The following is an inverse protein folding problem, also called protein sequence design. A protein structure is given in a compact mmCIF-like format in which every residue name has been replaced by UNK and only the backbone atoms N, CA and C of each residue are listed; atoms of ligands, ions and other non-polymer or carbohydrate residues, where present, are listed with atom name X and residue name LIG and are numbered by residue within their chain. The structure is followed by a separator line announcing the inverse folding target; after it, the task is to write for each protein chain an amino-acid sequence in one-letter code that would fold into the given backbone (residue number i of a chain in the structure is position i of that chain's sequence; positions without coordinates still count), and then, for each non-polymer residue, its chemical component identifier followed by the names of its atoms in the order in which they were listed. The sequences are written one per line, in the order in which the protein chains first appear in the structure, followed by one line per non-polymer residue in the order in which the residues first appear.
data_IF_256713655246
#
_entry.id   IF_256713655246
#
_cell.length_a   1.000
_cell.length_b   1.000
_cell.length_c   1.000
_cell.angle_alpha   90.00
_cell.angle_beta   90.00
_cell.angle_gamma   90.00
#
_symmetry.space_group_name_H-M   'P 1'
#
loop_
_entity.id
_entity.type
_entity.pdbx_description
1 polymer ?
#
# COMPACT_ATOMS: atom_id res chain seq x y z
N UNK A 1 -1.29 -11.74 11.83
CA UNK A 1 -1.32 -12.32 12.76
C UNK A 1 -1.11 -13.87 13.98
N UNK A 2 -1.73 -14.50 14.28
CA UNK A 2 -1.28 -15.81 14.67
C UNK A 2 -2.14 -16.72 14.32
N UNK A 3 -3.21 -16.46 13.32
CA UNK A 3 -3.83 -17.45 13.13
C UNK A 3 -3.67 -17.52 11.36
N UNK A 4 -3.00 -15.95 10.95
CA UNK A 4 -3.26 -15.92 9.35
C UNK A 4 -1.93 -14.87 9.00
N UNK A 5 -0.69 -15.62 8.34
CA UNK A 5 -0.20 -14.47 7.49
C UNK A 5 -0.38 -13.82 5.98
N UNK A 6 -0.59 -12.63 5.62
CA UNK A 6 -1.39 -11.87 4.32
C UNK A 6 0.05 -11.43 3.77
N UNK A 7 0.52 -11.47 2.66
CA UNK A 7 1.27 -10.78 1.78
C UNK A 7 0.25 -9.65 0.99
N UNK A 8 0.45 -8.11 0.94
CA UNK A 8 -0.27 -7.53 0.17
C UNK A 8 0.76 -7.17 -0.88
N UNK A 9 0.33 -7.77 -2.51
CA UNK A 9 0.92 -7.46 -3.11
C UNK A 9 1.86 -8.08 -3.34
N UNK A 10 2.89 -7.88 -4.65
CA UNK A 10 4.68 -9.21 -4.81
C UNK A 10 4.64 -8.12 -5.95
N UNK A 11 5.23 -7.02 -5.81
CA UNK A 11 5.69 -6.43 -7.05
C UNK A 11 7.44 -6.34 -7.16
N UNK A 12 7.88 -7.21 -6.31
CA UNK A 12 9.51 -7.66 -6.46
C UNK A 12 9.28 -9.38 -6.88
N UNK A 13 10.54 -9.14 -7.59
CA UNK A 13 11.11 -10.09 -7.82
C UNK A 13 10.76 -11.68 -6.80
N UNK A 14 10.06 -12.84 -7.08
CA UNK A 14 10.29 -13.72 -6.06
C UNK A 14 10.93 -14.00 -4.77
N UNK A 15 12.34 -14.00 -5.87
CA UNK A 15 13.83 -13.62 -4.51
C UNK A 15 14.06 -12.62 -3.78
N UNK A 16 13.89 -11.68 -4.09
CA UNK A 16 13.89 -10.48 -3.58
C UNK A 16 12.89 -10.55 -2.36
N UNK A 17 11.61 -10.94 -2.48
CA UNK A 17 10.66 -11.07 -1.65
C UNK A 17 10.82 -12.11 -0.47
N UNK A 18 11.51 -12.92 -0.77
CA UNK A 18 12.32 -14.03 -0.17
C UNK A 18 13.31 -13.30 0.79
N UNK A 19 13.72 -13.11 0.41
CA UNK A 19 15.42 -12.28 1.26
C UNK A 19 14.63 -10.95 2.36
N UNK A 20 13.80 -10.36 1.75
CA UNK A 20 12.93 -9.10 3.20
C UNK A 20 12.12 -10.13 4.03
N UNK A 21 11.44 -11.03 3.08
CA UNK A 21 10.72 -11.58 4.46
C UNK A 21 11.96 -12.79 5.31
N UNK A 22 13.24 -12.80 5.10
CA UNK A 22 14.11 -13.28 6.39
C UNK A 22 14.64 -12.66 6.55
N UNK A 23 14.59 -11.12 6.45
CA UNK A 23 14.92 -9.85 7.60
C UNK A 23 14.38 -9.93 8.53
N UNK A 24 13.04 -10.39 8.76
CA UNK A 24 11.82 -10.67 9.58
C UNK A 24 11.43 -11.69 10.78
N UNK A 25 12.74 -12.60 10.28
CA UNK A 25 12.55 -14.40 10.82
C UNK A 25 11.22 -15.04 9.95
N UNK A 26 10.77 -14.99 9.03
CA UNK A 26 9.58 -14.95 8.07
C UNK A 26 10.41 -15.87 6.72
N UNK A 27 9.48 -16.80 6.48
CA UNK A 27 9.55 -16.96 4.96
C UNK A 27 8.51 -17.40 4.26
N UNK A 28 8.49 -17.47 2.78
CA UNK A 28 6.91 -17.75 1.81
C UNK A 28 6.39 -18.55 2.87
N UNK A 29 6.88 -19.41 2.81
CA UNK A 29 5.72 -20.73 3.83
C UNK A 29 4.89 -20.56 4.77
N UNK A 30 5.43 -19.65 5.24
CA UNK A 30 4.64 -18.76 6.13
C UNK A 30 3.57 -18.24 6.06
N UNK A 31 3.54 -17.63 4.69
CA UNK A 31 2.58 -16.69 4.62
C UNK A 31 0.91 -17.72 3.63
N UNK A 32 -0.19 -17.56 4.15
CA UNK A 32 -1.55 -17.91 3.89
C UNK A 32 -2.00 -17.65 2.26
N UNK A 33 -1.56 -16.09 1.69
CA UNK A 33 -2.29 -15.45 0.62
C UNK A 33 -1.50 -14.31 0.82
N UNK A 34 -2.05 -14.06 -0.69
CA UNK A 34 -1.63 -12.93 -1.37
C UNK A 34 -2.86 -11.86 -2.14
N UNK A 35 -2.95 -10.82 -1.22
CA UNK A 35 -4.13 -9.50 -1.44
C UNK A 35 -3.71 -8.99 -2.53
N UNK A 36 -4.00 -8.52 -3.30
CA UNK A 36 -3.67 -7.88 -4.51
C UNK A 36 -4.44 -6.88 -4.81
N UNK A 37 -3.88 -5.61 -4.80
CA UNK A 37 -4.46 -4.43 -5.03
C UNK A 37 -5.27 -3.60 -6.75
N UNK A 38 -4.16 -4.34 -7.66
CA UNK A 38 -4.77 -3.67 -9.04
C UNK A 38 -3.31 -4.27 -9.35
N UNK A 39 -3.61 -4.57 -10.78
CA UNK A 39 -2.85 -4.90 -12.13
C UNK A 39 -1.51 -4.29 -12.51
N UNK A 40 -0.93 -3.47 -12.19
CA UNK A 40 0.69 -2.76 -12.41
C UNK A 40 1.82 -3.79 -12.12
N UNK A 41 2.40 -3.52 -12.53
CA UNK A 41 3.82 -4.84 -12.52
C UNK A 41 4.83 -4.58 -11.29
N UNK A 42 4.92 -3.18 -10.79
CA UNK A 42 5.19 -3.24 -9.66
C UNK A 42 4.28 -3.97 -8.44
N UNK A 43 3.26 -4.31 -8.68
CA UNK A 43 2.42 -4.84 -7.48
C UNK A 43 2.07 -6.34 -7.56
N UNK A 44 2.63 -6.90 -8.85
CA UNK A 44 2.21 -8.40 -9.16
C UNK A 44 3.40 -9.29 -9.89
N UNK A 45 4.49 -8.27 -10.04
CA UNK A 45 5.37 -9.42 -10.75
C UNK A 45 5.78 -10.53 -10.04
N UNK A 46 5.96 -10.93 -8.48
CA UNK A 46 5.89 -11.86 -8.07
C UNK A 46 4.89 -12.91 -7.87
N UNK A 47 3.59 -12.46 -7.84
CA UNK A 47 2.45 -13.28 -7.33
C UNK A 47 2.75 -14.75 -8.05
N UNK A 48 3.01 -13.98 -9.30
CA UNK A 48 2.92 -15.63 -9.90
C UNK A 48 3.69 -16.46 -10.06
N UNK A 49 4.90 -16.02 -9.82
CA UNK A 49 5.94 -16.99 -9.09
C UNK A 49 5.79 -17.73 -7.77
N UNK A 50 5.35 -16.99 -6.45
CA UNK A 50 5.08 -16.91 -5.26
C UNK A 50 3.74 -18.06 -5.37
N UNK A 51 2.64 -17.77 -5.65
CA UNK A 51 1.47 -18.75 -5.93
C UNK A 51 2.17 -19.80 -6.51
N UNK A 52 2.73 -20.35 -7.56
CA UNK A 52 2.62 -21.64 -8.19
C UNK A 52 3.75 -22.57 -6.94
N UNK A 53 4.71 -21.99 -6.62
CA UNK A 53 6.05 -22.46 -5.73
C UNK A 53 5.19 -22.47 -3.98
N UNK A 54 4.58 -22.14 -3.97
CA UNK A 54 4.21 -21.88 -2.28
C UNK A 54 2.70 -22.72 -2.06
N UNK A 55 2.21 -22.76 -3.02
CA UNK A 55 0.55 -22.60 -3.04
C UNK A 55 -0.35 -21.66 -2.23
N UNK A 56 0.19 -20.63 -2.19
CA UNK A 56 -0.75 -19.18 -1.87
C UNK A 56 -2.02 -19.00 -2.95
N UNK A 57 -2.94 -19.27 -1.93
CA UNK A 57 -4.15 -18.15 -2.42
C UNK A 57 -4.20 -16.99 -3.14
N UNK A 58 -4.54 -16.05 -4.04
CA UNK A 58 -4.49 -14.78 -4.57
C UNK A 58 -5.92 -14.49 -4.31
N UNK A 59 -6.33 -13.23 -3.73
CA UNK A 59 -7.26 -12.36 -3.21
C UNK A 59 -7.32 -11.36 -4.54
N UNK A 60 -8.48 -10.96 -5.61
CA UNK A 60 -8.11 -9.73 -6.34
C UNK A 60 -9.93 -9.50 -7.09
N UNK A 61 -10.16 -7.91 -6.73
CA UNK A 61 -11.76 -8.29 -7.56
C UNK A 61 -11.54 -8.38 -9.00
N UNK A 62 -12.83 -8.39 -9.59
CA UNK A 62 -13.03 -9.32 -10.91
C UNK A 62 -12.10 -8.67 -12.12
N UNK A 63 -12.55 -7.40 -11.92
CA UNK A 63 -11.52 -5.99 -12.70
C UNK A 63 -9.96 -6.40 -13.27
N UNK A 64 -9.49 -6.31 -11.90
CA UNK A 64 -8.07 -6.41 -11.45
C UNK A 64 -7.67 -8.11 -11.97
N UNK A 65 -8.51 -9.16 -12.01
CA UNK A 65 -8.12 -10.24 -12.51
C UNK A 65 -8.25 -10.85 -13.77
N UNK A 66 -9.15 -9.87 -14.44
CA UNK A 66 -9.14 -9.64 -16.37
C UNK A 66 -7.99 -8.76 -16.89
N UNK A 67 -8.13 -7.90 -16.01
CA UNK A 67 -6.67 -7.15 -16.52
C UNK A 67 -5.39 -7.78 -16.15
N UNK A 68 -5.09 -8.88 -15.15
CA UNK A 68 -4.11 -9.67 -14.92
C UNK A 68 -3.86 -10.71 -16.11
N UNK A 69 -4.81 -10.96 -16.68
CA UNK A 69 -5.12 -12.54 -17.38
C UNK A 69 -4.39 -12.19 -18.64
N UNK A 70 -3.23 -13.13 -19.30
CA UNK A 70 -2.24 -13.11 -20.01
C UNK A 70 -0.89 -12.24 -19.92
N UNK A 71 -1.07 -11.50 -18.30
CA UNK A 71 0.21 -10.72 -18.19
C UNK A 71 1.24 -11.67 -17.76
N UNK A 72 2.52 -11.78 -18.61
CA UNK A 72 3.64 -12.59 -18.04
C UNK A 72 4.19 -13.06 -16.26
N UNK A 73 3.45 -12.02 -15.69
CA UNK A 73 3.57 -11.82 -14.17
C UNK A 73 2.69 -12.81 -13.18
N UNK A 74 1.40 -13.10 -13.88
CA UNK A 74 0.43 -14.03 -13.24
C UNK A 74 1.34 -15.51 -13.95
N UNK A 75 0.89 -15.41 -14.82
CA UNK A 75 1.46 -16.70 -15.73
C UNK A 75 0.16 -17.96 -15.54
N UNK A 76 0.78 -19.25 -15.47
CA UNK A 76 -0.19 -20.55 -15.25
C UNK A 76 -0.19 -20.15 -13.39
N UNK A 77 -1.73 -19.93 -12.84
CA UNK A 77 -2.02 -20.30 -11.40
C UNK A 77 -3.14 -21.06 -11.83
N UNK A 78 -3.49 -22.05 -10.42
CA UNK A 78 -4.64 -22.77 -10.59
C UNK A 78 -5.84 -22.31 -10.35
N UNK A 79 -6.88 -22.33 -11.18
CA UNK A 79 -8.08 -22.02 -10.53
C UNK A 79 -8.89 -22.00 -9.09
N UNK A 80 -8.20 -22.93 -8.81
CA UNK A 80 -8.59 -23.15 -6.82
C UNK A 80 -7.48 -22.52 -6.41
N UNK A 81 -6.57 -21.67 -6.85
CA UNK A 81 -5.90 -20.55 -5.91
C UNK A 81 -6.73 -19.19 -6.10
N UNK A 82 -7.46 -19.45 -7.25
CA UNK A 82 -7.69 -17.51 -7.58
C UNK A 82 -9.35 -17.13 -6.77
N UNK A 83 -9.50 -16.14 -6.37
CA UNK A 83 -10.52 -15.83 -5.43
C UNK A 83 -10.68 -14.64 -5.71
N UNK A 84 -12.26 -13.77 -5.48
CA UNK A 84 -12.67 -12.84 -5.26
C UNK A 84 -12.55 -12.14 -4.52
N UNK A 85 -12.21 -11.23 -4.26
CA UNK A 85 -12.53 -10.01 -3.08
C UNK A 85 -13.48 -8.62 -3.74
N UNK A 86 -14.47 -8.95 -3.60
CA UNK A 86 -14.84 -7.64 -4.13
C UNK A 86 -15.11 -6.14 -3.39
N UNK A 87 -14.42 -4.95 -4.08
CA UNK A 87 -14.45 -3.61 -3.77
C UNK A 87 -15.44 -3.67 -2.66
N UNK A 88 -15.50 -2.48 -1.45
CA UNK A 88 -16.39 -2.05 -0.76
C UNK A 88 -16.85 -3.29 -0.01
N UNK A 89 -16.23 -4.59 0.54
CA UNK A 89 -16.69 -5.81 1.08
C UNK A 89 -15.51 -5.95 2.26
N UNK A 90 -15.84 -6.27 3.20
CA UNK A 90 -15.29 -7.12 4.08
C UNK A 90 -15.11 -8.56 4.39
N UNK A 91 -13.70 -9.32 4.23
CA UNK A 91 -13.74 -10.06 4.35
C UNK A 91 -13.05 -10.63 5.45
N UNK A 92 -13.18 -11.75 6.45
CA UNK A 92 -12.42 -12.55 7.17
C UNK A 92 -11.57 -13.25 7.16
N UNK A 93 -10.85 -13.31 7.47
CA UNK A 93 -9.06 -14.22 7.51
C UNK A 93 -8.89 -14.84 8.48
N UNK A 94 -9.46 -15.90 8.52
CA UNK A 94 -8.88 -16.87 10.39
C UNK A 94 -9.37 -15.80 11.33
N UNK A 95 -8.57 -14.69 12.21
CA UNK A 95 -8.75 -13.95 13.05
C UNK A 95 -8.58 -12.20 12.91
N UNK A 96 -8.72 -11.85 11.05
CA UNK A 96 -8.49 -10.37 10.99
C UNK A 96 -9.61 -10.09 10.01
N UNK A 97 -10.42 -9.28 10.34
CA UNK A 97 -11.46 -8.90 9.35
C UNK A 97 -10.51 -7.49 7.96
N UNK A 98 -11.01 -7.44 7.01
CA UNK A 98 -10.31 -6.49 6.00
C UNK A 98 -10.99 -6.13 4.86
N UNK A 99 -11.30 -4.81 5.37
CA UNK A 99 -12.53 -4.02 4.41
C UNK A 99 -11.64 -3.52 3.06
N UNK A 100 -12.02 -3.89 2.11
CA UNK A 100 -11.40 -3.14 0.56
C UNK A 100 -12.18 -1.85 0.39
N UNK A 101 -11.86 -1.24 -0.15
CA UNK A 101 -11.99 0.44 -0.49
C UNK A 101 -11.55 0.23 -2.03
N UNK A 102 -12.15 1.29 -2.93
CA UNK A 102 -11.76 1.97 -3.89
C UNK A 102 -10.90 3.36 -3.84
N UNK A 103 -9.74 3.53 -4.75
CA UNK A 103 -9.12 4.11 -5.07
C UNK A 103 -9.29 5.35 -6.11
N UNK A 104 -8.80 6.67 -6.38
CA UNK A 104 -8.06 7.00 -7.96
C UNK A 104 -6.86 6.55 -8.13
N UNK A 105 -7.15 5.80 -9.16
CA UNK A 105 -5.81 5.43 -10.01
C UNK A 105 -6.12 4.92 -11.48
N UNK A 106 -4.71 5.17 -12.21
CA UNK A 106 -4.92 4.17 -13.46
C UNK A 106 -4.97 3.16 -13.99
N UNK A 107 -5.75 2.30 -13.19
CA UNK A 107 -6.03 0.38 -12.91
C UNK A 107 -7.38 0.72 -13.31
N UNK A 108 -7.52 -0.71 -13.67
CA UNK A 108 -8.78 -1.28 -14.17
C UNK A 108 -9.57 -1.20 -12.88
N UNK A 109 -9.62 -1.63 -11.79
CA UNK A 109 -10.13 -0.97 -10.29
C UNK A 109 -9.83 -1.00 -9.35
N UNK A 110 -8.71 -0.01 -8.92
CA UNK A 110 -7.86 -0.07 -8.05
C UNK A 110 -8.06 -0.19 -6.76
N UNK A 111 -8.26 -1.19 -5.59
CA UNK A 111 -8.40 -1.15 -4.35
C UNK A 111 -7.29 -1.65 -3.25
N UNK A 112 -7.60 -0.83 -2.21
CA UNK A 112 -6.68 -0.75 -1.29
C UNK A 112 -7.37 -1.33 -0.05
N UNK A 113 -6.82 -1.66 1.62
CA UNK A 113 -7.32 -2.31 2.40
C UNK A 113 -7.28 -1.74 4.13
N UNK A 114 -8.38 -2.16 4.60
CA UNK A 114 -8.04 -1.72 6.43
C UNK A 114 -8.38 -2.99 7.27
N UNK A 115 -7.43 -3.24 7.55
CA UNK A 115 -7.33 -4.31 8.42
C UNK A 115 -7.54 -4.20 9.67
N UNK A 116 -8.03 -5.03 10.50
CA UNK A 116 -9.35 -4.85 11.68
C UNK A 116 -9.39 -6.16 12.58
N UNK A 117 -8.59 -5.68 13.82
CA UNK A 117 -8.52 -6.89 14.25
C UNK A 117 -8.76 -6.29 16.21
N UNK A 118 -9.40 -6.94 17.36
CA UNK A 118 -9.31 -6.69 18.54
C UNK A 118 -9.64 -5.42 18.70
N UNK A 119 -10.28 -4.96 18.16
CA UNK A 119 -10.46 -3.15 18.27
C UNK A 119 -9.48 -2.39 17.49
N UNK A 120 -8.54 -3.02 16.88
CA UNK A 120 -7.67 -2.17 16.13
C UNK A 120 -7.44 -2.25 14.55
N UNK A 121 -6.85 -1.27 14.13
CA UNK A 121 -6.79 -1.01 12.93
C UNK A 121 -5.41 -0.04 11.79
N UNK A 122 -5.51 -0.70 11.14
CA UNK A 122 -4.23 -0.61 10.30
C UNK A 122 -5.05 0.02 8.60
N UNK A 123 -4.74 0.73 7.76
CA UNK A 123 -4.92 0.68 6.22
C UNK A 123 -3.39 1.25 6.01
N UNK A 124 -4.16 0.93 4.71
CA UNK A 124 -3.03 0.82 3.85
C UNK A 124 -3.78 1.71 2.33
N UNK A 125 -2.68 2.39 2.26
CA UNK A 125 -3.34 3.96 0.97
C UNK A 125 -2.27 4.10 0.65
N UNK A 126 -1.70 3.88 -0.88
CA UNK A 126 -0.81 3.95 -2.21
C UNK A 126 -1.41 3.99 -2.89
N UNK A 127 -0.46 4.54 -4.13
CA UNK A 127 -1.43 4.46 -5.47
C UNK A 127 -2.97 5.19 -5.85
N UNK A 128 -2.97 6.41 -5.30
CA UNK A 128 -4.02 6.89 -5.30
C UNK A 128 -3.76 8.84 -5.74
N UNK A 129 -4.23 9.66 -6.73
CA UNK A 129 -3.88 10.66 -7.22
C UNK A 129 -4.84 11.75 -5.76
N UNK A 130 -5.69 11.41 -5.54
CA UNK A 130 -6.24 11.93 -4.29
C UNK A 130 -6.88 11.44 -3.30
N UNK A 131 -6.94 11.82 -2.42
CA UNK A 131 -7.98 11.50 -1.74
C UNK A 131 -9.21 12.34 -0.74
N UNK A 132 -10.48 11.49 -1.54
CA UNK A 132 -11.61 12.38 -1.39
C UNK A 132 -12.06 12.17 -0.37
N UNK A 133 -13.14 13.15 0.48
CA UNK A 133 -14.06 13.11 1.71
C UNK A 133 -14.69 12.24 2.04
N UNK A 134 -15.13 11.74 1.51
CA UNK A 134 -15.57 9.94 1.30
C UNK A 134 -14.66 8.63 1.96
N UNK A 135 -13.36 8.75 0.94
CA UNK A 135 -12.39 8.10 1.52
C UNK A 135 -11.83 8.52 2.51
N UNK A 136 -11.22 9.81 2.49
CA UNK A 136 -10.98 10.09 4.12
C UNK A 136 -11.86 9.44 5.10
N UNK A 137 -13.05 9.82 5.15
CA UNK A 137 -14.39 8.95 5.70
C UNK A 137 -13.93 7.62 6.70
N UNK A 138 -13.78 7.19 5.00
CA UNK A 138 -13.24 5.23 5.39
C UNK A 138 -12.17 4.82 6.27
N UNK A 139 -11.49 5.74 5.54
CA UNK A 139 -9.91 5.23 6.51
C UNK A 139 -9.54 5.76 7.25
N UNK A 140 -10.86 6.87 8.14
CA UNK A 140 -10.58 7.71 9.02
C UNK A 140 -9.68 7.05 10.96
N UNK A 141 -9.65 7.47 11.68
CA UNK A 141 -9.20 6.49 12.97
C UNK A 141 -8.83 5.70 13.31
N UNK A 142 -7.84 5.28 12.18
CA UNK A 142 -7.10 3.91 12.39
C UNK A 142 -5.84 4.49 13.16
N UNK A 143 -5.47 2.92 13.87
CA UNK A 143 -4.15 2.81 14.81
C UNK A 143 -3.02 3.10 14.62
N UNK A 144 -2.94 2.86 12.72
CA UNK A 144 -2.18 3.24 11.86
C UNK A 144 -1.76 2.86 10.65
N UNK A 145 -1.42 3.43 9.77
CA UNK A 145 -0.88 4.07 8.58
C UNK A 145 0.00 3.83 7.78
N UNK A 146 -0.25 3.48 6.33
CA UNK A 146 0.87 3.33 5.32
C UNK A 146 0.10 4.06 4.43
N UNK A 147 0.47 5.12 4.37
CA UNK A 147 0.46 6.30 3.50
C UNK A 147 1.38 6.66 1.86
N UNK A 148 0.84 6.94 0.89
CA UNK A 148 1.29 6.88 -0.08
C UNK A 148 2.52 8.50 0.04
N UNK A 149 3.92 8.70 -0.23
CA UNK A 149 4.72 10.22 -0.49
C UNK A 149 5.47 9.78 -1.33
N UNK A 150 5.13 9.44 -2.69
CA UNK A 150 5.24 9.37 -4.33
C UNK A 150 6.36 10.17 -4.18
N UNK A 151 6.20 11.49 -4.68
CA UNK A 151 7.24 12.53 -4.69
C UNK A 151 7.21 14.27 -4.49
N UNK A 152 7.65 14.52 -4.51
CA UNK A 152 8.28 16.16 -4.48
C UNK A 152 7.81 16.76 -5.88
N UNK A 153 7.17 17.77 -5.59
CA UNK A 153 6.38 18.23 -6.99
C UNK A 153 7.69 19.13 -7.96
N UNK A 154 8.62 19.67 -7.05
CA UNK A 154 9.18 20.27 -7.61
C UNK A 154 10.68 19.45 -8.80
N UNK A 155 10.95 18.59 -7.53
CA UNK A 155 12.03 17.47 -8.07
C UNK A 155 11.05 16.95 -8.84
N UNK A 156 9.80 16.60 -8.78
CA UNK A 156 9.26 15.94 -10.35
C UNK A 156 8.89 16.87 -11.38
N UNK A 157 8.85 18.05 -11.15
CA UNK A 157 8.60 19.04 -12.12
C UNK A 157 10.03 18.82 -12.95
N UNK A 158 11.04 19.56 -12.57
CA UNK A 158 12.78 19.41 -13.14
C UNK A 158 13.38 18.55 -13.25
N UNK A 159 12.80 17.23 -12.92
CA UNK A 159 13.65 15.94 -13.25
C UNK A 159 13.08 15.70 -14.51
N UNK A 160 13.90 14.41 -15.11
CA UNK A 160 14.12 13.97 -16.34
C UNK A 160 12.71 13.38 -17.03
N UNK A 161 11.86 12.90 -16.42
CA UNK A 161 10.64 12.04 -17.07
C UNK A 161 10.10 13.39 -17.81
N UNK A 162 9.59 12.72 -19.00
CA UNK A 162 8.83 13.31 -19.90
C UNK A 162 7.50 13.80 -19.47
N UNK A 163 7.24 14.87 -20.18
CA UNK A 163 6.04 16.02 -20.09
C UNK A 163 5.03 15.40 -19.54
N UNK A 164 4.63 13.95 -20.62
CA UNK A 164 3.15 13.11 -20.39
C UNK A 164 3.05 12.67 -19.00
N UNK A 165 4.17 12.03 -18.79
CA UNK A 165 4.89 10.97 -17.62
C UNK A 165 4.50 12.02 -16.22
N UNK A 166 4.92 13.34 -16.13
CA UNK A 166 4.83 13.71 -15.13
C UNK A 166 3.32 14.54 -15.30
N UNK A 167 2.76 14.68 -16.30
CA UNK A 167 1.08 15.37 -16.05
C UNK A 167 0.15 14.10 -15.35
N UNK A 168 0.67 12.72 -16.01
CA UNK A 168 0.04 11.55 -15.51
C UNK A 168 0.09 11.12 -13.91
N UNK A 169 1.26 11.63 -13.23
CA UNK A 169 1.79 11.60 -11.79
C UNK A 169 0.86 12.26 -10.95
N UNK A 170 1.05 13.75 -11.90
CA UNK A 170 0.19 14.71 -10.87
C UNK A 170 -1.26 15.13 -11.26
N UNK A 171 -1.59 13.78 -12.05
CA UNK A 171 -3.38 13.84 -12.24
C UNK A 171 -4.06 13.17 -10.69
N UNK A 172 -5.19 13.52 -10.69
CA UNK A 172 -5.96 12.60 -9.90
C UNK A 172 -6.11 11.52 -10.11
N UNK A 173 -5.41 10.49 -11.04
CA UNK A 173 -5.46 9.27 -11.59
C UNK A 173 -3.99 8.64 -11.43
N UNK A 174 -3.10 9.90 -11.13
CA UNK A 174 -1.55 9.86 -10.63
C UNK A 174 -1.17 8.87 -8.97
N UNK A 175 -0.71 10.05 -8.52
CA UNK A 175 0.08 10.13 -7.09
C UNK A 175 -0.15 11.32 -6.22
N UNK A 176 -0.18 10.87 -4.83
CA UNK A 176 0.12 11.87 -3.71
C UNK A 176 1.70 11.99 -3.90
N UNK A 177 1.43 13.29 -3.61
CA UNK A 177 3.18 14.27 -3.68
C UNK A 177 3.16 14.16 -1.89
N UNK A 178 3.90 14.56 -1.56
CA UNK A 178 4.82 14.65 0.15
C UNK A 178 3.66 15.42 0.54
N UNK A 179 3.10 16.55 -0.32
CA UNK A 179 1.98 17.52 0.47
C UNK A 179 0.55 17.07 0.40
N UNK A 180 0.42 16.62 -0.54
CA UNK A 180 -1.09 15.91 -0.53
C UNK A 180 -1.15 14.48 0.28
N UNK A 181 -0.35 13.66 0.36
CA UNK A 181 -0.21 12.24 1.48
C UNK A 181 -0.05 13.56 2.97
N UNK A 182 0.69 14.52 3.49
CA UNK A 182 0.15 15.17 4.82
C UNK A 182 -0.93 15.87 4.82
N UNK A 183 -1.67 16.35 3.65
CA UNK A 183 -2.70 16.62 4.08
C UNK A 183 -4.14 16.00 3.93
N UNK A 184 -4.10 14.45 3.15
CA UNK A 184 -4.54 13.25 3.62
C UNK A 184 -4.63 12.90 4.70
N UNK A 185 -3.09 12.72 5.42
CA UNK A 185 -3.20 12.76 6.92
C UNK A 185 -4.00 13.89 7.97
N UNK A 186 -4.07 14.63 7.57
CA UNK A 186 -4.19 16.12 8.37
C UNK A 186 -5.53 15.52 8.19
N UNK A 187 -6.26 15.07 7.52
CA UNK A 187 -8.20 14.80 7.16
C UNK A 187 -8.54 13.77 8.25
N UNK A 188 -7.69 12.54 8.26
CA UNK A 188 -7.99 11.19 8.53
C UNK A 188 -7.51 10.74 9.76
N UNK A 189 -6.21 11.52 10.71
CA UNK A 189 -5.80 11.12 11.99
C UNK A 189 -7.17 11.27 12.77
N UNK A 190 -6.83 10.62 13.94
CA UNK A 190 -7.46 10.79 15.27
C UNK A 190 -7.03 10.32 15.88
N UNK A 191 -7.63 10.06 17.48
CA UNK A 191 -7.08 9.97 18.67
C UNK A 191 -5.96 8.61 18.79
N UNK A 192 -6.90 7.92 18.23
CA UNK A 192 -6.37 6.20 17.69
C UNK A 192 -4.79 6.37 17.34
N UNK A 193 -4.69 6.72 16.24
CA UNK A 193 -3.46 6.93 15.40
C UNK A 193 -2.42 6.91 16.17
N UNK A 194 -1.27 5.94 16.22
CA UNK A 194 -0.19 5.89 16.80
C UNK A 194 1.04 5.66 15.74
N UNK A 195 1.34 5.70 14.48
CA UNK A 195 1.93 5.09 13.63
C UNK A 195 1.31 5.80 12.09
N UNK A 196 2.40 6.08 11.55
CA UNK A 196 2.16 6.59 9.82
C UNK A 196 3.35 6.37 9.04
N UNK A 197 3.46 5.14 8.32
CA UNK A 197 4.52 4.59 7.73
C UNK A 197 4.80 5.49 6.16
N UNK A 198 5.46 5.88 5.85
CA UNK A 198 5.93 6.87 4.37
C UNK A 198 6.61 5.35 3.44
N UNK A 199 5.08 5.45 2.47
CA UNK A 199 5.40 3.98 1.38
C UNK A 199 5.53 4.75 0.06
N UNK A 200 5.41 4.00 -0.75
CA UNK A 200 5.64 4.13 -2.21
C UNK A 200 6.49 5.31 -2.69
N UNK A 201 7.21 5.98 -2.05
CA UNK A 201 8.39 7.23 -2.66
C UNK A 201 8.97 6.51 -3.93
N UNK A 202 8.73 7.73 -4.78
CA UNK A 202 9.68 7.40 -6.23
C UNK A 202 11.11 7.17 -5.91
N UNK A 203 11.96 6.73 -6.34
CA UNK A 203 13.15 6.92 -6.36
C UNK A 203 14.23 7.55 -7.08
N UNK A 204 13.46 8.34 -8.36
CA UNK A 204 13.97 9.73 -9.03
C UNK A 204 13.17 11.24 -8.78
N UNK A 205 12.24 10.80 -8.49
CA UNK A 205 11.81 12.34 -7.85
C UNK A 205 11.33 12.36 -6.55
N UNK A 206 12.15 11.87 -5.91
CA UNK A 206 11.77 11.96 -4.29
C UNK A 206 13.36 11.76 -3.12
N UNK A 207 13.06 11.88 -2.47
CA UNK A 207 14.24 12.18 -1.49
C UNK A 207 13.68 11.92 0.06
N UNK A 208 13.93 10.67 0.65
CA UNK A 208 13.91 10.02 1.45
C UNK A 208 12.92 10.98 2.86
N UNK A 209 14.52 11.93 3.04
CA UNK A 209 14.48 13.07 4.22
C UNK A 209 13.31 13.78 3.99
N UNK A 210 13.19 14.17 2.66
CA UNK A 210 12.59 15.34 2.11
C UNK A 210 10.96 15.21 2.27
N UNK A 211 10.43 13.78 2.07
CA UNK A 211 9.09 13.42 2.45
C UNK A 211 8.82 13.09 4.00
N UNK A 212 10.16 12.66 4.64
CA UNK A 212 9.56 12.67 6.06
C UNK A 212 9.20 13.68 6.58
N UNK A 213 10.41 14.93 6.46
CA UNK A 213 10.37 16.42 6.78
C UNK A 213 9.17 17.25 6.46
N UNK A 214 8.84 17.14 4.94
CA UNK A 214 7.11 17.69 4.74
C UNK A 214 6.44 17.10 5.44
N UNK A 215 6.31 15.85 5.77
CA UNK A 215 4.76 15.49 6.52
C UNK A 215 4.82 15.74 7.83
N UNK A 216 5.93 15.74 8.19
CA UNK A 216 6.41 16.38 9.94
C UNK A 216 5.72 18.13 10.46
N UNK A 217 6.21 18.50 9.25
CA UNK A 217 6.25 19.97 9.26
C UNK A 217 4.93 20.16 9.08
N UNK A 218 3.62 19.34 8.15
CA UNK A 218 2.70 19.90 7.60
C UNK A 218 1.94 19.59 8.91
N UNK A 219 2.02 18.42 9.54
CA UNK A 219 1.11 18.02 11.09
C UNK A 219 1.57 18.58 11.52
N UNK A 220 2.93 19.39 12.13
CA UNK A 220 2.88 20.08 13.11
C UNK A 220 2.83 21.34 12.67
N UNK A 221 2.40 22.27 11.51
CA UNK A 221 1.28 23.16 11.62
C UNK A 221 0.32 23.01 11.38
N UNK A 222 -0.49 21.76 11.21
CA UNK A 222 -2.06 21.83 12.01
C UNK A 222 -2.22 21.77 13.38
N UNK A 223 -1.17 21.26 14.47
CA UNK A 223 -0.75 21.40 15.73
C UNK A 223 -1.17 20.18 15.78
N UNK A 224 -1.16 19.26 15.24
CA UNK A 224 -1.01 17.55 15.59
C UNK A 224 0.24 17.23 16.37
N UNK A 225 0.81 16.83 17.05
CA UNK A 225 1.64 16.34 18.11
C UNK A 225 2.92 15.22 17.74
N UNK A 226 3.46 15.12 16.84
CA UNK A 226 4.43 14.35 16.05
C UNK A 226 5.08 14.22 17.32
N UNK A 227 6.06 12.74 17.55
CA UNK A 227 6.78 12.40 17.83
C UNK A 227 6.00 12.26 19.60
N UNK A 228 5.18 12.85 19.84
CA UNK A 228 4.10 12.57 21.16
C UNK A 228 3.07 11.66 20.96
N UNK A 229 2.43 11.81 20.19
CA UNK A 229 0.39 11.25 20.34
C UNK A 229 1.22 10.05 18.95
N UNK A 230 2.00 9.99 18.09
CA UNK A 230 2.30 9.31 17.00
C UNK A 230 3.72 9.52 16.48
N UNK A 231 3.85 8.40 15.83
CA UNK A 231 5.81 8.61 15.03
C UNK A 231 5.29 8.74 13.50
N UNK A 232 5.91 9.43 12.87
CA UNK A 232 6.20 8.90 11.11
C UNK A 232 7.51 8.38 10.88
N UNK A 233 7.26 7.40 10.64
CA UNK A 233 8.17 5.98 9.97
C UNK A 233 8.35 5.96 8.61
N UNK A 234 9.55 5.72 8.18
CA UNK A 234 10.20 5.37 6.71
C UNK A 234 10.22 3.92 6.56
N UNK A 235 9.78 3.50 5.33
CA UNK A 235 9.92 2.75 4.34
C UNK A 235 10.83 2.53 3.51
N UNK A 236 11.07 1.03 2.63
CA UNK A 236 12.45 1.11 2.08
C UNK A 236 12.22 -0.29 0.71
N UNK A 237 12.21 -0.18 -0.29
CA UNK A 237 11.98 -0.90 -0.88
C UNK A 237 13.16 -2.19 -0.91
N UNK A 238 14.39 -2.00 -0.20
CA UNK A 238 15.45 -2.59 -0.64
C UNK A 238 15.72 -3.33 0.85
N UNK A 239 15.03 -2.70 2.21
CA UNK A 239 15.05 -3.59 3.62
C UNK A 239 13.80 -3.86 4.27
N UNK A 240 13.77 -4.62 5.14
CA UNK A 240 12.22 -5.04 5.38
C UNK A 240 12.08 -4.10 6.83
N UNK A 241 10.85 -3.78 7.13
CA UNK A 241 10.52 -2.75 8.17
C UNK A 241 10.56 -3.91 9.18
N UNK A 242 10.87 -3.94 10.62
CA UNK A 242 10.53 -4.82 11.71
C UNK A 242 9.54 -4.69 11.76
N UNK A 243 9.22 -5.94 12.32
CA UNK A 243 7.78 -6.40 12.92
C UNK A 243 7.36 -5.57 14.16
N UNK A 244 6.40 -4.65 13.92
CA UNK A 244 5.58 -3.90 14.82
C UNK A 244 4.11 -4.69 15.22
N UNK A 245 3.73 -4.34 16.36
CA UNK A 245 2.26 -4.15 16.78
C UNK A 245 1.84 -2.93 16.59
N UNK A 246 0.45 -2.93 16.18
CA UNK A 246 -0.63 -1.60 16.02
C UNK A 246 -1.26 -1.71 16.95
#
# INVERSE_FOLDING_TARGET
TPKKKLLIDAGLAGKKITGLLAEIDRKPEDLDAILITHEHSDHIHGVGVLARKYGMDLYANEATWKAMEGTKYLGKVDDAQKHIFEMGKTKTFGDIDIESFGVSHDAAAPQFYRFMKDGKSFVMLTDTGYVSDRLAGIVADADGYLIESNHDVEILRAGSYAWRLKQRILSDLGHLSNEDGADAMIRTLGNRTKKIYLGHLSKENNIKELAHMTMENQLARADLAVGHDFEVLDTSPDTATPLTKI
#
